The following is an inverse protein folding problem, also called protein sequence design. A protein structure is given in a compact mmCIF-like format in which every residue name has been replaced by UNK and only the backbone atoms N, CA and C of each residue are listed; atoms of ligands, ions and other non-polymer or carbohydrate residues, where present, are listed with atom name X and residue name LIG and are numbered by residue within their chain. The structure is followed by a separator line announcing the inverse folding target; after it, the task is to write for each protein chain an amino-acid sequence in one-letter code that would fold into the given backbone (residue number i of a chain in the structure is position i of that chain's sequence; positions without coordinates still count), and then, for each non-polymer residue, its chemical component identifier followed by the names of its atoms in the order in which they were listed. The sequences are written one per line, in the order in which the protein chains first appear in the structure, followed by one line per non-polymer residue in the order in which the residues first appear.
data_IF_159821179717
#
_entry.id   IF_159821179717
#
_cell.length_a   1.000
_cell.length_b   1.000
_cell.length_c   1.000
_cell.angle_alpha   90.00
_cell.angle_beta   90.00
_cell.angle_gamma   90.00
#
_symmetry.space_group_name_H-M   'P 1'
#
loop_
_entity.id
_entity.type
_entity.pdbx_description
1 polymer ?
#
# COMPACT_ATOMS: atom_id res chain seq x y z
N UNK A 1 -16.62 7.03 -0.71
CA UNK A 1 -15.30 6.39 0.15
C UNK A 1 -14.52 6.00 -0.24
N UNK A 2 -13.44 5.98 -0.33
CA UNK A 2 -11.76 6.15 -0.94
C UNK A 2 -11.28 4.99 -1.49
N UNK A 3 -11.28 5.11 -2.99
CA UNK A 3 -10.82 3.75 -3.17
C UNK A 3 -9.18 3.13 -3.24
N UNK A 4 -8.72 1.96 -2.49
CA UNK A 4 -7.59 1.85 -2.29
C UNK A 4 -6.86 1.07 -3.27
N UNK A 5 -6.01 1.11 -3.96
CA UNK A 5 -5.31 -0.01 -4.61
C UNK A 5 -3.35 0.49 -4.53
N UNK A 6 -2.45 -0.62 -4.95
CA UNK A 6 -0.95 0.16 -4.67
C UNK A 6 -0.80 0.42 -5.69
N UNK A 7 0.52 0.96 -5.79
CA UNK A 7 1.37 1.52 -6.92
C UNK A 7 2.33 0.35 -7.81
N UNK A 8 1.80 0.06 -8.77
CA UNK A 8 2.93 -0.45 -9.59
C UNK A 8 4.26 -0.95 -9.38
N UNK A 9 4.79 0.42 -8.96
CA UNK A 9 6.22 0.41 -9.27
C UNK A 9 6.85 0.41 -7.80
N UNK A 10 6.36 0.85 -6.70
CA UNK A 10 6.66 1.05 -5.59
C UNK A 10 5.85 0.29 -4.39
N UNK A 11 4.62 -0.87 -5.18
CA UNK A 11 4.27 -1.35 -3.81
C UNK A 11 2.99 -0.52 -2.37
N UNK A 12 3.18 0.86 -2.68
CA UNK A 12 2.83 1.57 -1.66
C UNK A 12 0.94 1.54 -1.72
N UNK A 13 0.72 1.20 -0.45
CA UNK A 13 -0.69 1.42 -0.75
C UNK A 13 -1.51 3.13 -0.79
N UNK A 14 -2.22 3.54 -2.19
CA UNK A 14 -2.92 4.73 -2.07
C UNK A 14 -3.95 4.50 -1.73
N UNK A 15 -4.46 5.46 -1.06
CA UNK A 15 -6.28 6.00 -1.36
C UNK A 15 -6.39 7.40 -1.94
N UNK A 16 -7.16 7.33 -3.03
CA UNK A 16 -7.75 7.92 -4.09
C UNK A 16 -9.46 8.19 -4.00
N UNK A 17 -9.81 9.35 -4.41
CA UNK A 17 -10.75 10.05 -4.22
C UNK A 17 -11.69 8.77 -5.85
N UNK A 18 -13.10 8.53 -5.67
CA UNK A 18 -13.49 8.15 -6.85
C UNK A 18 -13.48 8.92 -7.99
N UNK A 19 -14.16 10.22 -7.95
CA UNK A 19 -13.84 11.16 -9.09
C UNK A 19 -12.79 11.06 -10.18
N UNK A 20 -11.47 10.16 -9.42
CA UNK A 20 -10.22 10.03 -9.98
C UNK A 20 -10.19 8.91 -10.37
N UNK A 21 -10.64 8.23 -10.38
CA UNK A 21 -10.68 6.92 -10.81
C UNK A 21 -10.46 7.22 -12.60
N UNK A 22 -10.11 6.17 -13.24
CA UNK A 22 -9.57 6.12 -14.89
C UNK A 22 -8.73 6.92 -15.13
N UNK A 23 -7.88 8.44 -13.98
CA UNK A 23 -7.43 9.21 -14.29
C UNK A 23 -5.80 8.88 -14.20
N UNK A 24 -4.61 9.57 -15.12
CA UNK A 24 -3.63 9.41 -14.46
C UNK A 24 -2.64 10.56 -13.30
N UNK A 25 -2.30 10.30 -12.32
CA UNK A 25 -1.89 10.54 -11.13
C UNK A 25 -0.63 10.29 -10.60
N UNK A 26 0.63 11.10 -10.61
CA UNK A 26 1.46 10.96 -9.93
C UNK A 26 1.45 9.76 -7.98
N UNK A 27 2.14 9.01 -8.28
CA UNK A 27 2.80 8.24 -6.98
C UNK A 27 3.36 9.56 -6.22
N UNK A 28 2.51 9.58 -4.68
CA UNK A 28 3.74 10.08 -3.75
C UNK A 28 4.52 9.75 -3.52
N UNK A 29 5.05 8.64 -3.38
CA UNK A 29 5.98 7.73 -2.62
C UNK A 29 7.15 8.02 -4.07
N UNK A 30 7.22 7.22 -5.31
CA UNK A 30 8.05 7.60 -6.64
C UNK A 30 7.56 8.28 -7.61
N UNK A 31 6.88 8.99 -7.40
CA UNK A 31 6.76 10.23 -8.31
C UNK A 31 6.09 9.92 -9.93
N UNK A 32 6.63 8.14 -9.90
CA UNK A 32 5.62 7.78 -11.67
C UNK A 32 4.68 8.23 -11.61
N UNK A 33 4.29 8.37 -12.72
CA UNK A 33 2.50 7.98 -13.33
C UNK A 33 2.01 6.95 -13.36
N UNK A 34 0.66 6.92 -12.92
CA UNK A 34 0.13 5.81 -12.88
C UNK A 34 -1.55 6.05 -13.14
N UNK A 35 -2.63 5.05 -14.11
CA UNK A 35 -3.57 4.94 -13.96
C UNK A 35 -4.13 4.41 -12.57
N UNK A 36 -5.33 5.19 -12.11
CA UNK A 36 -5.28 4.67 -11.23
C UNK A 36 -7.05 4.02 -11.72
N UNK A 37 -7.40 2.50 -11.04
CA UNK A 37 -8.31 1.20 -11.63
C UNK A 37 -9.95 2.03 -11.77
N UNK A 38 -10.48 2.00 -12.52
CA UNK A 38 -12.05 2.26 -12.39
C UNK A 38 -12.48 1.23 -11.64
N UNK A 39 -12.79 1.07 -10.81
CA UNK A 39 -13.89 0.14 -9.97
C UNK A 39 -15.15 0.21 -11.09
N UNK A 40 -14.88 -0.80 -11.47
CA UNK A 40 -16.35 -1.65 -12.56
C UNK A 40 -17.62 -1.05 -11.40
N UNK A 41 -18.69 -0.72 -11.44
CA UNK A 41 -19.59 -0.45 -11.20
C UNK A 41 -20.25 -2.03 -11.20
N UNK A 42 -20.37 -2.28 -10.29
CA UNK A 42 -21.37 -3.67 -9.89
C UNK A 42 -22.31 -3.42 -10.28
N UNK A 43 -23.06 -4.16 -11.06
CA UNK A 43 -24.31 -3.98 -11.85
C UNK A 43 -25.39 -4.11 -10.83
N UNK A 44 -25.23 -4.93 -9.50
CA UNK A 44 -26.15 -5.28 -8.53
C UNK A 44 -26.77 -3.85 -7.73
N UNK A 45 -26.62 -2.52 -7.82
CA UNK A 45 -27.34 -1.53 -7.26
C UNK A 45 -28.31 -0.90 -8.46
N UNK A 46 -28.77 -2.00 -9.34
CA UNK A 46 -30.17 -1.12 -9.70
C UNK A 46 -31.25 -1.47 -8.92
N UNK A 47 -32.11 -0.33 -7.94
CA UNK A 47 -32.54 0.17 -7.26
C UNK A 47 -33.28 1.10 -7.65
N UNK A 48 -33.80 1.21 -8.39
CA UNK A 48 -34.21 2.43 -9.36
C UNK A 48 -34.91 4.20 -8.65
N UNK A 49 -35.29 4.80 -9.22
CA UNK A 49 -36.19 5.32 -9.00
C UNK A 49 -36.32 5.40 -10.85
N UNK A 50 -37.67 5.38 -11.62
CA UNK A 50 -37.84 5.30 -13.16
C UNK A 50 -38.23 6.49 -13.19
N UNK A 51 -36.84 6.18 -14.29
CA UNK A 51 -37.28 7.89 -15.43
C UNK A 51 -37.46 7.37 -16.44
N UNK A 52 -38.69 8.50 -17.11
CA UNK A 52 -39.37 8.16 -17.82
C UNK A 52 -38.76 8.04 -19.17
N UNK A 53 -39.50 7.80 -20.51
CA UNK A 53 -39.26 7.18 -21.88
C UNK A 53 -38.34 8.35 -22.46
N UNK A 54 -37.22 8.04 -23.20
CA UNK A 54 -36.75 9.19 -24.02
C UNK A 54 -36.71 9.51 -25.08
N UNK A 55 -36.84 10.93 -25.05
CA UNK A 55 -37.43 11.74 -26.63
C UNK A 55 -36.48 11.41 -27.20
N UNK A 56 -36.84 11.44 -28.89
CA UNK A 56 -35.74 11.23 -29.88
C UNK A 56 -34.81 11.91 -30.12
N UNK A 57 -33.82 11.74 -29.84
CA UNK A 57 -32.35 12.30 -30.41
C UNK A 57 -31.90 12.31 -31.36
N UNK A 58 -31.53 13.49 -32.28
CA UNK A 58 -31.33 13.18 -34.13
C UNK A 58 -29.86 12.92 -34.39
N UNK A 59 -30.10 11.97 -35.34
CA UNK A 59 -28.80 11.12 -35.32
C UNK A 59 -27.67 11.90 -35.96
N UNK A 60 -26.63 11.52 -34.68
CA UNK A 60 -25.40 12.09 -35.07
C UNK A 60 -24.63 11.17 -36.26
N UNK A 61 -23.82 11.55 -37.33
CA UNK A 61 -23.40 10.72 -38.20
C UNK A 61 -22.30 10.09 -37.92
N UNK A 62 -22.45 8.61 -37.97
CA UNK A 62 -21.58 7.40 -37.90
C UNK A 62 -19.73 8.13 -38.18
N UNK A 63 -19.10 7.43 -37.42
CA UNK A 63 -17.55 8.13 -37.73
C UNK A 63 -17.34 6.51 -38.47
N UNK A 64 -16.75 6.89 -39.84
CA UNK A 64 -16.31 5.57 -40.72
C UNK A 64 -15.14 4.93 -39.60
N UNK A 65 -15.04 3.19 -39.79
CA UNK A 65 -14.20 2.12 -39.33
C UNK A 65 -12.87 2.40 -40.12
N UNK A 66 -11.78 2.97 -39.58
CA UNK A 66 -10.69 3.10 -39.66
C UNK A 66 -9.89 1.64 -38.97
N UNK A 67 -9.72 0.99 -40.19
CA UNK A 67 -9.32 -0.56 -40.34
C UNK A 67 -7.80 -0.53 -39.87
N UNK A 68 -7.76 -1.59 -38.76
CA UNK A 68 -5.89 -1.33 -38.03
C UNK A 68 -5.60 -2.97 -38.45
N UNK A 69 -5.19 -2.65 -39.69
CA UNK A 69 -4.63 -4.47 -40.55
C UNK A 69 -3.21 -4.73 -40.28
N UNK A 70 -2.69 -5.56 -39.86
CA UNK A 70 -1.72 -6.23 -39.98
C UNK A 70 -0.34 -5.27 -39.25
N UNK A 71 0.72 -5.77 -38.19
CA UNK A 71 1.35 -7.07 -37.79
C UNK A 71 2.14 -6.78 -37.12
N UNK A 72 2.25 -8.13 -36.13
CA UNK A 72 3.61 -8.47 -35.57
C UNK A 72 3.90 -9.37 -34.48
N UNK A 73 3.38 -10.50 -34.42
CA UNK A 73 3.92 -11.93 -33.61
C UNK A 73 3.98 -11.68 -32.16
N UNK A 74 3.71 -12.99 -31.90
CA UNK A 74 3.47 -14.01 -30.58
C UNK A 74 4.69 -14.35 -30.53
N UNK A 75 5.27 -13.62 -29.60
CA UNK A 75 6.34 -13.88 -28.94
C UNK A 75 6.39 -15.32 -27.12
N UNK A 76 6.38 -16.52 -27.41
CA UNK A 76 7.31 -17.60 -26.63
C UNK A 76 6.41 -16.99 -25.01
N UNK A 77 5.36 -18.13 -24.50
CA UNK A 77 5.32 -18.61 -23.36
C UNK A 77 5.94 -18.71 -22.80
N UNK A 78 6.40 -18.28 -21.47
CA UNK A 78 7.56 -18.96 -20.61
C UNK A 78 6.77 -20.64 -20.10
N UNK A 79 7.65 -21.15 -20.05
CA UNK A 79 7.18 -23.02 -19.09
C UNK A 79 6.61 -22.37 -18.18
N UNK A 80 4.90 -22.89 -17.51
CA UNK A 80 4.38 -22.40 -16.12
C UNK A 80 5.21 -23.32 -15.41
N UNK A 81 5.86 -22.38 -14.62
CA UNK A 81 6.45 -23.02 -13.23
C UNK A 81 5.60 -22.84 -12.58
N UNK A 82 5.40 -24.27 -12.14
CA UNK A 82 4.47 -25.61 -10.82
C UNK A 82 5.12 -24.66 -9.59
N UNK A 83 4.54 -23.33 -9.28
CA UNK A 83 5.14 -23.16 -7.89
C UNK A 83 4.30 -22.36 -6.95
N UNK A 84 3.10 -22.76 -7.56
CA UNK A 84 1.18 -23.08 -6.86
C UNK A 84 0.84 -23.96 -6.30
N UNK A 85 1.76 -25.29 -6.42
CA UNK A 85 1.25 -26.25 -5.71
C UNK A 85 1.68 -26.54 -4.03
N UNK A 86 1.58 -25.32 -3.33
CA UNK A 86 2.06 -25.45 -1.82
C UNK A 86 1.20 -24.87 -0.96
N UNK A 87 -0.21 -25.78 -0.73
CA UNK A 87 -0.52 -25.86 0.28
C UNK A 87 -1.70 -24.54 1.11
N UNK A 88 -2.40 -24.17 -0.05
CA UNK A 88 -2.71 -22.47 0.64
C UNK A 88 -4.03 -23.41 1.99
N UNK A 89 -4.23 -24.77 1.97
CA UNK A 89 -5.34 -25.18 2.96
C UNK A 89 -4.37 -24.88 4.20
N UNK A 90 -3.14 -24.68 4.86
CA UNK A 90 -2.82 -24.47 5.56
C UNK A 90 -2.76 -23.21 6.17
N UNK A 91 -2.76 -22.09 5.32
CA UNK A 91 -3.13 -20.53 5.44
C UNK A 91 -4.54 -20.60 6.09
N UNK A 92 -5.47 -20.81 5.04
CA UNK A 92 -7.04 -20.87 5.66
C UNK A 92 -6.99 -21.22 6.61
N UNK A 93 -6.41 -22.41 7.70
CA UNK A 93 -6.57 -23.09 8.86
C UNK A 93 -5.74 -22.81 10.42
N UNK A 94 -4.82 -21.70 9.70
CA UNK A 94 -4.47 -21.07 10.80
C UNK A 94 -5.31 -19.99 11.70
N UNK A 95 -5.50 -20.09 12.68
CA UNK A 95 -6.27 -19.65 14.06
C UNK A 95 -5.94 -18.25 14.06
N UNK A 96 -7.11 -17.47 13.66
CA UNK A 96 -7.19 -15.99 13.52
C UNK A 96 -6.08 -15.51 14.11
N UNK A 97 -5.46 -14.67 14.09
CA UNK A 97 -4.37 -13.95 15.32
C UNK A 97 -5.41 -12.56 15.96
N UNK A 98 -5.95 -13.09 17.52
CA UNK A 98 -6.74 -12.29 18.21
C UNK A 98 -5.94 -11.14 18.29
N UNK A 99 -6.51 -10.07 17.35
CA UNK A 99 -6.62 -8.81 17.03
C UNK A 99 -6.51 -8.00 18.49
N UNK A 100 -5.52 -7.66 19.44
CA UNK A 100 -6.08 -6.75 20.09
C UNK A 100 -6.11 -5.79 19.95
N UNK A 101 -7.29 -5.08 20.19
CA UNK A 101 -8.20 -3.64 19.66
C UNK A 101 -7.29 -2.86 20.89
N UNK A 102 -6.26 -2.13 20.76
CA UNK A 102 -6.45 -1.04 22.31
C UNK A 102 -7.48 -0.16 22.07
N UNK A 103 -7.62 -0.26 23.67
CA UNK A 103 -9.20 0.88 24.01
C UNK A 103 -9.12 2.09 23.85
N UNK A 104 -10.09 1.99 22.95
CA UNK A 104 -10.53 3.30 22.23
C UNK A 104 -10.87 4.44 23.87
N UNK A 105 -9.12 5.33 23.62
CA UNK A 105 -9.20 6.63 24.67
C UNK A 105 -10.29 7.49 24.09
N UNK A 106 -11.14 7.47 25.12
CA UNK A 106 -12.55 8.80 24.76
C UNK A 106 -12.02 10.33 24.97
N UNK A 107 -12.25 10.98 23.50
CA UNK A 107 -12.28 11.79 23.38
C UNK A 107 -13.20 13.11 24.43
N UNK A 108 -12.55 14.17 25.44
CA UNK A 108 -13.33 14.71 26.07
C UNK A 108 -14.42 15.53 25.11
N UNK A 109 -15.41 15.52 25.17
CA UNK A 109 -16.57 16.27 24.28
C UNK A 109 -16.17 17.44 25.62
N UNK A 110 -15.52 18.72 25.11
CA UNK A 110 -15.53 20.03 25.34
C UNK A 110 -16.86 20.35 25.34
N UNK A 111 -17.78 20.36 26.20
CA UNK A 111 -19.19 20.91 26.15
C UNK A 111 -18.86 22.79 26.41
N UNK A 112 -19.09 23.24 25.06
CA UNK A 112 -19.04 25.05 25.58
C UNK A 112 -20.51 25.36 25.39
N UNK A 113 -20.84 25.62 26.81
CA UNK A 113 -22.11 25.94 27.53
C UNK A 113 -22.33 27.81 27.11
N UNK A 114 -23.15 27.80 27.14
CA UNK A 114 -24.00 29.35 26.29
C UNK A 114 -23.12 30.64 26.63
N UNK A 115 -23.34 31.66 25.95
CA UNK A 115 -23.28 32.93 26.34
C UNK A 115 -24.35 33.66 24.72
N UNK A 116 -25.17 34.49 24.81
CA UNK A 116 -25.97 34.95 24.30
C UNK A 116 -25.42 35.72 22.77
N UNK A 117 -26.36 35.90 21.92
CA UNK A 117 -26.73 36.33 20.63
C UNK A 117 -26.86 37.88 21.12
N UNK A 118 -25.65 38.17 20.59
CA UNK A 118 -25.81 39.79 20.57
C UNK A 118 -25.87 40.49 19.08
N UNK A 119 -26.81 41.34 19.28
CA UNK A 119 -27.44 41.46 17.56
C UNK A 119 -25.80 42.44 16.93
N UNK A 120 -25.66 41.60 15.61
CA UNK A 120 -24.55 41.80 14.73
C UNK A 120 -25.11 42.91 14.15
N UNK A 121 -23.91 44.04 14.03
CA UNK A 121 -24.25 45.48 13.29
C UNK A 121 -24.07 44.99 11.49
N UNK A 122 -25.06 45.09 10.88
CA UNK A 122 -25.00 45.00 9.34
C UNK A 122 -23.60 45.07 8.66
N UNK A 123 -23.09 44.11 7.87
CA UNK A 123 -21.73 44.09 7.42
C UNK A 123 -21.62 45.35 6.58
N UNK A 124 -20.88 46.61 6.57
CA UNK A 124 -20.29 47.17 5.42
C UNK A 124 -19.96 46.26 4.35
N UNK A 125 -20.22 47.24 2.69
CA UNK A 125 -19.05 46.45 1.89
C UNK A 125 -18.04 46.48 2.07
N UNK A 126 -17.40 44.98 2.26
CA UNK A 126 -15.57 44.96 1.91
C UNK A 126 -15.11 45.16 0.80
N UNK A 127 -14.18 46.16 0.83
CA UNK A 127 -13.31 46.02 -0.47
C UNK A 127 -12.65 44.99 -0.81
N UNK A 128 -13.34 44.43 -2.11
CA UNK A 128 -12.74 43.65 -2.65
C UNK A 128 -11.40 42.82 -2.36
N UNK A 129 -10.80 41.47 -1.38
CA UNK A 129 -9.54 41.38 -1.02
C UNK A 129 -8.74 41.27 -2.56
N UNK A 130 -7.90 42.11 -2.67
CA UNK A 130 -6.72 42.22 -3.73
C UNK A 130 -6.50 40.64 -3.88
N UNK A 131 -6.27 40.23 -4.81
CA UNK A 131 -5.41 38.76 -4.86
C UNK A 131 -4.29 38.52 -4.51
N UNK A 132 -4.12 37.58 -3.31
CA UNK A 132 -2.90 37.94 -2.84
C UNK A 132 -1.92 36.37 -3.21
N UNK A 133 -0.82 36.57 -3.67
CA UNK A 133 -0.40 35.04 -4.69
C UNK A 133 -0.36 33.60 -3.59
N UNK A 134 -0.55 33.16 -3.90
CA UNK A 134 -0.78 31.64 -3.25
C UNK A 134 0.42 31.36 -2.11
N UNK A 135 0.42 31.30 -1.01
CA UNK A 135 1.40 31.05 -0.23
C UNK A 135 2.22 29.77 -0.42
N UNK A 136 3.53 29.49 -0.76
CA UNK A 136 4.33 28.71 -0.69
C UNK A 136 4.18 27.41 -0.11
N UNK A 137 3.63 26.12 -0.57
CA UNK A 137 2.92 25.38 0.75
C UNK A 137 4.09 25.03 1.60
N UNK A 138 4.55 25.20 2.73
CA UNK A 138 5.26 25.08 3.78
C UNK A 138 5.64 23.44 3.90
N UNK A 139 6.88 22.90 4.30
CA UNK A 139 7.01 21.70 4.11
C UNK A 139 6.57 20.82 5.15
N UNK A 140 5.50 20.68 5.08
CA UNK A 140 4.91 19.18 6.34
C UNK A 140 6.36 18.53 7.15
N UNK A 141 6.77 18.78 8.18
CA UNK A 141 7.66 17.34 8.86
C UNK A 141 7.10 16.10 8.42
N UNK A 142 7.86 15.15 7.72
CA UNK A 142 7.86 14.00 7.06
C UNK A 142 8.21 12.88 8.44
N UNK A 143 6.89 12.85 9.20
CA UNK A 143 6.84 11.91 10.17
C UNK A 143 7.81 10.27 9.71
N UNK A 144 9.16 9.99 10.28
CA UNK A 144 9.73 9.39 9.34
C UNK A 144 8.92 8.28 10.74
N UNK A 145 7.92 7.34 10.54
CA UNK A 145 8.11 6.03 10.78
C UNK A 145 8.54 5.44 10.32
N UNK A 146 9.79 4.17 11.13
CA UNK A 146 10.69 4.31 10.84
C UNK A 146 10.61 2.32 10.62
N UNK A 147 9.41 2.38 9.90
CA UNK A 147 9.46 1.38 9.20
C UNK A 147 10.99 0.66 8.69
N UNK A 148 11.87 -0.13 9.35
CA UNK A 148 13.00 -0.69 8.64
C UNK A 148 12.89 -0.98 6.95
N UNK A 149 12.91 -0.33 5.94
CA UNK A 149 12.66 -1.69 4.92
C UNK A 149 14.06 -1.87 4.75
N UNK A 150 13.94 -3.22 5.56
CA UNK A 150 15.23 -4.35 4.92
C UNK A 150 14.96 -4.76 3.59
N UNK A 151 15.87 -3.49 2.85
CA UNK A 151 15.81 -4.13 1.35
C UNK A 151 16.35 -5.27 1.40
N UNK A 152 16.25 -5.99 -0.07
CA UNK A 152 16.18 -7.49 -0.03
C UNK A 152 17.17 -7.93 0.34
N UNK A 153 18.25 -6.75 -0.48
CA UNK A 153 19.86 -7.05 -0.09
C UNK A 153 20.20 -7.77 1.30
N UNK A 154 19.92 -6.34 2.14
CA UNK A 154 19.86 -6.84 3.88
C UNK A 154 19.34 -7.76 4.62
N UNK A 155 18.31 -8.07 3.96
CA UNK A 155 17.90 -9.99 4.58
C UNK A 155 18.67 -10.95 4.20
N UNK A 156 19.10 -11.16 2.98
CA UNK A 156 19.90 -11.98 2.63
C UNK A 156 21.33 -12.15 3.38
N UNK A 157 22.09 -10.95 3.41
CA UNK A 157 22.71 -10.64 4.10
C UNK A 157 22.90 -11.26 5.60
N UNK A 158 21.65 -10.63 6.00
CA UNK A 158 21.35 -11.57 7.47
C UNK A 158 21.22 -12.53 7.89
N UNK A 159 20.26 -13.30 6.89
CA UNK A 159 20.49 -14.75 6.81
C UNK A 159 21.76 -15.30 7.25
N UNK A 160 22.42 -15.06 5.74
CA UNK A 160 24.12 -15.75 5.80
C UNK A 160 24.75 -15.29 6.90
N UNK A 161 24.82 -14.08 7.44
CA UNK A 161 25.22 -14.24 8.40
C UNK A 161 24.51 -15.29 9.60
N UNK A 162 23.44 -15.24 10.00
CA UNK A 162 23.04 -16.32 11.01
C UNK A 162 23.28 -17.81 10.49
N UNK A 163 23.60 -18.04 9.41
CA UNK A 163 23.70 -19.64 9.06
C UNK A 163 25.27 -19.96 9.17
N UNK A 164 26.15 -18.62 9.21
CA UNK A 164 27.49 -19.22 9.64
C UNK A 164 27.66 -18.99 10.88
N UNK A 165 26.95 -17.90 11.44
CA UNK A 165 26.96 -18.54 13.28
C UNK A 165 26.85 -19.37 14.00
N UNK A 166 25.69 -19.99 13.03
CA UNK A 166 25.13 -21.20 13.60
C UNK A 166 26.03 -22.29 13.10
N UNK A 167 27.03 -22.79 11.88
CA UNK A 167 27.89 -23.16 11.57
C UNK A 167 28.93 -23.20 12.19
N UNK A 168 29.79 -21.71 12.58
CA UNK A 168 30.70 -21.84 13.69
C UNK A 168 30.79 -22.31 15.09
N UNK A 169 29.62 -22.30 15.60
CA UNK A 169 28.74 -22.74 16.84
C UNK A 169 28.72 -24.26 16.73
N UNK A 170 28.37 -25.36 15.69
CA UNK A 170 28.67 -26.14 15.69
C UNK A 170 30.12 -27.34 15.56
N UNK A 171 30.92 -26.43 14.17
CA UNK A 171 32.12 -27.13 14.50
C UNK A 171 33.07 -26.84 15.67
N UNK A 172 32.94 -25.79 16.39
CA UNK A 172 33.09 -25.25 18.06
C UNK A 172 32.73 -25.94 18.77
N UNK A 173 31.63 -26.53 18.53
CA UNK A 173 30.81 -27.68 19.59
C UNK A 173 31.58 -28.99 19.09
N UNK A 174 31.49 -29.49 17.58
CA UNK A 174 32.65 -30.67 17.57
C UNK A 174 34.26 -30.83 18.24
N UNK A 175 34.55 -29.07 17.84
CA UNK A 175 36.06 -29.08 18.39
C UNK A 175 36.36 -29.45 19.81
N UNK A 176 35.46 -28.72 20.51
CA UNK A 176 35.60 -28.83 22.09
C UNK A 176 34.90 -30.21 22.51
N UNK A 177 34.16 -31.22 21.79
CA UNK A 177 33.52 -32.24 22.21
C UNK A 177 35.17 -33.51 21.88
N UNK A 178 35.64 -32.94 21.18
CA UNK A 178 36.90 -33.93 20.65
C UNK A 178 38.29 -33.62 21.59
N UNK A 179 38.21 -32.31 22.19
CA UNK A 179 39.44 -32.03 23.09
C UNK A 179 39.02 -32.80 24.56
N UNK A 180 37.59 -32.73 25.00
CA UNK A 180 37.67 -33.18 26.50
C UNK A 180 37.92 -34.47 26.16
N UNK A 181 37.96 -35.68 24.84
CA UNK A 181 38.28 -37.05 24.87
C UNK A 181 39.34 -37.78 24.28
N UNK A 182 40.36 -36.10 24.18
CA UNK A 182 41.38 -36.58 24.15
C UNK A 182 42.09 -36.74 25.75
N UNK A 183 42.74 -38.23 26.44
CA UNK A 183 43.12 -38.34 27.80
C UNK A 183 44.26 -37.28 27.87
N UNK A 184 44.50 -36.38 29.02
CA UNK A 184 45.48 -35.81 29.29
C UNK A 184 46.52 -36.63 28.90
N UNK A 185 47.99 -36.22 28.05
CA UNK A 185 48.38 -36.87 28.04
C UNK A 185 49.53 -37.41 29.40
N UNK A 186 49.04 -38.65 29.83
CA UNK A 186 49.75 -38.66 30.97
C UNK A 186 51.02 -38.41 31.11
N UNK A 187 51.58 -36.99 31.79
CA UNK A 187 53.13 -36.51 32.06
C UNK A 187 53.41 -38.14 32.56
N UNK A 188 54.24 -38.39 31.59
CA UNK A 188 55.46 -39.41 32.00
C UNK A 188 56.24 -38.66 32.75
N UNK A 189 56.23 -39.27 33.94
CA UNK A 189 57.39 -38.68 35.03
C UNK A 189 58.70 -39.01 34.52
N UNK A 190 59.35 -37.92 35.06
CA UNK A 190 60.92 -37.67 35.42
C UNK A 190 60.88 -37.15 36.65
#
# INVERSE_FOLDING_TARGET
MPIRFFCVYCNTQLGIATRKAGSIVACPSCKKQLRVPTPEEDPESVDGPITPPPQPIPSVPKPAPMNPLASGQPAAAPPAAKLFEGDISKILNAPEPVRHQPPLSAIPRTETMGDDPKPVPMPMPRPNPVPMPPAAPQPMPTVRNGLIILTRGRVVVFVLIALFLMFLSFVGGVYFGKSLNDPPAATQAE
#
